data_IF_999284679731
#
_entry.id   IF_999284679731
#
_cell.length_a   1.000
_cell.length_b   1.000
_cell.length_c   1.000
_cell.angle_alpha   90.00
_cell.angle_beta   90.00
_cell.angle_gamma   90.00
#
_symmetry.space_group_name_H-M   'P 1'
#
loop_
_entity.id
_entity.type
_entity.pdbx_description
1 polymer ?
#
# COMPACT_ATOMS: atom_id res chain seq x y z
N UNK A 1 -18.06 -4.11 -26.38
CA UNK A 1 -17.43 -3.91 -24.99
C UNK A 1 -16.03 -2.92 -25.19
N UNK A 2 -16.50 -1.64 -24.41
CA UNK A 2 -14.99 -0.54 -24.84
C UNK A 2 -13.86 -0.98 -24.07
N UNK A 3 -12.79 -0.68 -25.08
CA UNK A 3 -11.67 -0.61 -24.74
C UNK A 3 -11.13 0.05 -23.45
N UNK A 4 -10.97 -0.47 -21.88
CA UNK A 4 -10.75 -0.04 -21.35
C UNK A 4 -9.27 0.41 -21.25
N UNK A 5 -8.68 1.32 -22.05
CA UNK A 5 -7.20 1.95 -22.25
C UNK A 5 -6.65 1.46 -20.92
N UNK A 6 -5.72 0.76 -21.21
CA UNK A 6 -4.98 0.18 -19.99
C UNK A 6 -4.44 0.29 -19.49
N UNK A 7 -4.62 1.20 -18.07
CA UNK A 7 -4.74 2.09 -17.15
C UNK A 7 -3.40 1.49 -16.03
N UNK A 8 -2.18 2.38 -17.05
CA UNK A 8 -0.77 1.45 -16.08
C UNK A 8 -0.82 1.71 -14.69
N UNK A 9 -0.94 0.40 -13.77
CA UNK A 9 -0.82 0.60 -12.46
C UNK A 9 0.28 -0.54 -12.24
N UNK A 10 1.30 0.26 -11.18
CA UNK A 10 1.96 -0.87 -10.49
C UNK A 10 1.74 -0.33 -8.77
N UNK A 11 1.71 -1.70 -8.09
CA UNK A 11 1.54 -1.68 -6.27
C UNK A 11 3.24 -2.05 -6.16
N UNK A 12 3.72 -1.46 -5.37
CA UNK A 12 5.20 -1.52 -4.82
C UNK A 12 4.67 -1.81 -3.41
N UNK A 13 5.31 -3.34 -3.16
CA UNK A 13 5.13 -3.48 -1.31
C UNK A 13 5.94 -4.21 -0.68
N UNK A 14 6.51 -3.45 0.15
CA UNK A 14 7.98 -3.76 1.36
C UNK A 14 7.30 -4.22 2.52
N UNK A 15 7.83 -5.00 3.00
CA UNK A 15 7.91 -5.74 4.28
C UNK A 15 9.37 -5.74 5.13
N UNK A 16 9.50 -5.27 6.01
CA UNK A 16 11.10 -4.94 6.44
C UNK A 16 10.68 -5.81 7.99
N UNK A 17 10.08 -7.03 7.98
CA UNK A 17 10.40 -7.91 9.81
C UNK A 17 11.90 -7.87 10.13
N UNK A 18 11.63 -7.85 11.49
CA UNK A 18 12.80 -8.40 11.95
C UNK A 18 12.96 -9.92 12.72
N UNK A 19 14.06 -10.42 12.92
CA UNK A 19 14.28 -11.42 13.08
C UNK A 19 13.25 -12.39 14.21
N UNK A 20 11.98 -12.99 13.61
CA UNK A 20 10.84 -14.01 14.73
C UNK A 20 9.26 -12.87 14.38
N UNK A 21 9.83 -11.58 13.76
CA UNK A 21 8.78 -11.44 13.47
C UNK A 21 7.76 -11.68 12.76
N UNK A 22 6.03 -11.37 12.44
CA UNK A 22 5.55 -11.98 11.20
C UNK A 22 4.35 -11.11 11.14
N UNK A 23 4.23 -9.67 11.56
CA UNK A 23 3.34 -8.79 11.21
C UNK A 23 3.29 -8.09 10.30
N UNK A 24 4.41 -7.69 10.00
CA UNK A 24 4.63 -6.98 8.70
C UNK A 24 4.93 -7.78 6.95
N UNK A 25 4.50 -9.03 7.21
CA UNK A 25 4.56 -9.91 5.82
C UNK A 25 2.79 -10.31 5.69
N UNK A 26 2.01 -10.22 7.11
CA UNK A 26 0.70 -10.38 7.12
C UNK A 26 0.21 -8.77 6.40
N UNK A 27 0.46 -7.94 7.01
CA UNK A 27 -0.12 -6.58 6.82
C UNK A 27 -0.10 -6.97 4.94
N UNK A 28 1.91 -6.63 4.54
CA UNK A 28 1.99 -7.07 2.60
C UNK A 28 1.03 -8.05 2.24
N UNK A 29 0.51 -9.65 2.59
CA UNK A 29 -0.25 -10.38 2.29
C UNK A 29 -1.49 -9.82 2.39
N UNK A 30 -2.49 -9.09 3.43
CA UNK A 30 -3.31 -9.00 3.23
C UNK A 30 -3.80 -7.28 2.37
N UNK A 31 -2.11 -6.43 2.11
CA UNK A 31 -2.90 -5.74 1.21
C UNK A 31 -2.53 -6.13 -0.03
N UNK A 32 -1.92 -6.99 -0.35
CA UNK A 32 -1.49 -7.95 -1.92
C UNK A 32 -3.00 -8.17 -2.61
N UNK A 33 -3.73 -9.57 -0.94
CA UNK A 33 -4.94 -10.13 -1.46
C UNK A 33 -5.98 -8.63 -1.62
N UNK A 34 -5.91 -7.45 -1.17
CA UNK A 34 -6.86 -6.63 -1.13
C UNK A 34 -6.65 -5.89 -2.45
N UNK A 35 -5.81 -5.47 -3.02
CA UNK A 35 -5.47 -5.06 -4.41
C UNK A 35 -5.95 -5.99 -5.33
N UNK A 36 -5.70 -7.36 -5.34
CA UNK A 36 -5.85 -8.08 -6.30
C UNK A 36 -7.62 -8.24 -6.58
N UNK A 37 -8.60 -8.16 -5.17
CA UNK A 37 -9.58 -8.15 -5.26
C UNK A 37 -10.10 -6.52 -5.73
N UNK A 38 -9.60 -5.72 -5.86
CA UNK A 38 -9.56 -4.46 -6.55
C UNK A 38 -9.68 -4.31 -8.34
N UNK A 39 -9.21 -5.88 -8.46
CA UNK A 39 -9.09 -6.53 -9.82
C UNK A 39 -7.46 -5.35 -10.60
N UNK A 40 -6.56 -5.66 -9.48
CA UNK A 40 -5.00 -5.34 -9.84
C UNK A 40 -4.60 -7.02 -10.42
N UNK A 41 -3.73 -6.62 -11.77
CA UNK A 41 -3.27 -8.07 -12.07
C UNK A 41 -1.44 -8.46 -10.64
N UNK A 42 -1.34 -9.46 -10.78
CA UNK A 42 -0.52 -10.17 -10.46
C UNK A 42 0.51 -9.65 -10.83
N UNK A 43 0.81 -9.58 -11.83
CA UNK A 43 2.29 -8.64 -12.57
C UNK A 43 2.19 -7.36 -12.32
N UNK A 44 1.48 -6.72 -11.58
CA UNK A 44 1.13 -5.20 -11.59
C UNK A 44 1.27 -5.46 -9.98
N UNK A 45 1.65 -6.50 -9.34
CA UNK A 45 2.15 -5.99 -7.70
C UNK A 45 3.57 -7.04 -7.49
N UNK A 46 4.10 -5.86 -7.41
CA UNK A 46 5.60 -6.04 -6.75
C UNK A 46 5.62 -6.26 -5.29
N UNK A 47 6.36 -7.17 -4.93
CA UNK A 47 6.49 -7.16 -3.33
C UNK A 47 7.99 -7.63 -3.13
N UNK A 48 8.44 -6.99 -1.93
CA UNK A 48 9.69 -7.49 -1.35
C UNK A 48 9.77 -7.77 -0.04
N UNK A 49 10.45 -8.67 0.34
CA UNK A 49 10.28 -9.50 1.93
C UNK A 49 11.43 -9.73 1.55
N UNK A 50 12.60 -10.15 3.16
CA UNK A 50 13.34 -10.79 3.61
C UNK A 50 14.75 -11.03 3.01
N UNK A 51 16.01 -11.00 3.21
CA UNK A 51 16.44 -10.19 3.83
C UNK A 51 16.38 -9.04 3.33
N UNK A 52 16.05 -7.94 3.94
CA UNK A 52 15.74 -6.60 3.67
C UNK A 52 17.32 -5.67 3.89
N UNK A 53 17.89 -5.17 2.99
CA UNK A 53 19.31 -4.40 3.49
C UNK A 53 18.81 -2.75 2.22
N UNK A 54 19.59 -2.05 2.92
CA UNK A 54 19.21 -0.78 1.95
C UNK A 54 19.70 -0.87 0.70
N UNK A 55 20.84 -1.44 0.55
CA UNK A 55 21.05 -1.67 -1.04
C UNK A 55 19.63 -2.74 -2.07
N UNK A 56 19.48 -3.71 -1.40
CA UNK A 56 18.15 -4.41 -1.80
C UNK A 56 16.96 -3.50 -1.93
N UNK A 57 16.34 -2.87 -1.28
CA UNK A 57 15.35 -1.90 -0.92
C UNK A 57 15.45 -1.28 -2.46
N UNK A 58 16.77 -0.25 -2.06
CA UNK A 58 17.23 0.74 -3.96
C UNK A 58 17.08 -0.15 -4.60
N UNK A 59 18.20 -1.01 -4.86
CA UNK A 59 17.79 -2.01 -6.56
C UNK A 59 16.20 -2.46 -7.04
N UNK A 60 15.16 -2.53 -5.89
CA UNK A 60 13.62 -3.08 -5.58
C UNK A 60 12.96 -1.64 -6.51
N UNK A 61 13.29 -0.47 -5.80
CA UNK A 61 12.74 1.04 -6.35
C UNK A 61 13.44 1.36 -7.72
N UNK A 62 14.52 0.93 -7.86
CA UNK A 62 15.06 1.11 -9.13
C UNK A 62 14.51 0.56 -10.34
N UNK A 63 14.29 -1.34 -10.09
CA UNK A 63 13.44 -1.54 -11.39
C UNK A 63 12.24 -1.36 -11.77
N UNK A 64 11.69 -0.99 -10.13
CA UNK A 64 9.93 -0.49 -10.42
C UNK A 64 10.24 1.05 -10.97
N UNK A 65 11.36 1.95 -11.02
CA UNK A 65 11.37 3.47 -11.61
C UNK A 65 11.28 2.89 -13.12
N UNK A 66 12.91 1.62 -13.37
CA UNK A 66 12.67 1.35 -15.04
C UNK A 66 11.37 0.81 -15.30
N UNK A 67 10.74 0.69 -15.07
CA UNK A 67 9.06 -0.28 -15.14
C UNK A 67 8.29 0.75 -15.89
N UNK A 68 8.13 1.89 -14.68
CA UNK A 68 7.52 3.05 -15.29
C UNK A 68 7.83 4.41 -15.72
N UNK A 69 9.03 4.44 -16.19
CA UNK A 69 9.62 5.41 -16.84
C UNK A 69 8.96 5.59 -18.37
N UNK A 70 8.67 4.78 -18.76
CA UNK A 70 7.90 4.97 -19.96
C UNK A 70 6.37 5.11 -20.11
N UNK A 71 5.97 5.55 -18.46
CA UNK A 71 4.71 5.48 -18.76
C UNK A 71 4.01 7.17 -19.24
N UNK A 72 3.30 7.32 -19.87
CA UNK A 72 2.88 8.78 -20.56
C UNK A 72 1.55 9.03 -19.31
N UNK A 73 0.95 8.09 -18.91
CA UNK A 73 0.07 8.36 -17.61
C UNK A 73 0.05 7.00 -17.16
N UNK A 74 -0.26 6.93 -15.62
CA UNK A 74 -0.43 6.11 -14.35
C UNK A 74 -0.25 6.12 -13.19
N UNK A 75 -0.88 5.66 -12.37
CA UNK A 75 -0.52 5.06 -11.21
C UNK A 75 0.33 4.50 -9.94
N UNK A 76 1.30 4.41 -9.71
CA UNK A 76 1.59 4.03 -8.03
C UNK A 76 1.27 4.15 -7.09
N UNK A 77 1.54 2.82 -6.45
CA UNK A 77 1.18 2.85 -5.07
C UNK A 77 2.00 2.32 -4.26
N UNK A 78 2.20 2.65 -3.39
CA UNK A 78 3.53 2.13 -2.31
C UNK A 78 3.00 1.90 -1.14
N UNK A 79 3.04 0.64 -0.49
CA UNK A 79 2.91 0.25 0.52
C UNK A 79 4.43 -0.19 1.27
N UNK A 80 4.30 0.38 2.31
CA UNK A 80 5.47 0.01 2.91
C UNK A 80 4.96 -0.44 4.99
N UNK A 81 5.46 -1.56 5.07
CA UNK A 81 5.43 -2.10 6.75
C UNK A 81 6.45 -2.26 7.25
N UNK A 82 6.95 -2.20 8.34
CA UNK A 82 8.45 -2.24 8.94
C UNK A 82 8.21 -1.31 10.45
N UNK A 83 9.72 -1.58 10.70
CA UNK A 83 10.11 -0.59 11.91
C UNK A 83 10.36 0.68 11.42
N UNK A 84 9.67 1.81 12.07
CA UNK A 84 10.38 3.15 11.34
C UNK A 84 11.77 3.41 12.60
N UNK A 85 12.47 4.70 11.92
CA UNK A 85 13.50 5.00 13.07
C UNK A 85 13.42 6.98 12.60
N UNK A 86 13.97 7.41 13.13
CA UNK A 86 14.23 8.82 13.04
C UNK A 86 16.00 8.84 13.43
N UNK A 87 16.55 9.78 12.52
CA UNK A 87 18.36 10.28 12.59
C UNK A 87 18.22 11.90 12.39
N UNK A 88 19.11 12.18 13.55
CA UNK A 88 19.08 13.85 13.45
C UNK A 88 18.99 14.49 15.22
N UNK A 89 19.53 15.20 15.16
CA UNK A 89 20.23 15.68 16.91
C UNK A 89 19.14 16.41 16.96
N UNK A 90 18.38 17.13 16.45
CA UNK A 90 16.81 18.29 16.78
C UNK A 90 15.74 17.37 15.92
N UNK A 91 14.80 18.11 16.29
CA UNK A 91 12.96 18.19 15.96
C UNK A 91 13.63 18.24 14.28
N UNK A 92 13.90 19.89 13.97
CA UNK A 92 14.29 20.15 12.73
C UNK A 92 15.00 19.40 11.84
N UNK A 93 16.02 18.88 12.25
CA UNK A 93 16.89 17.96 11.67
C UNK A 93 16.47 16.33 11.72
N UNK A 94 15.40 16.24 12.25
CA UNK A 94 15.06 14.59 12.56
C UNK A 94 14.37 14.33 11.07
N UNK A 95 15.09 13.08 10.28
CA UNK A 95 15.25 13.00 9.36
C UNK A 95 14.30 10.98 9.38
N UNK A 96 13.40 10.92 9.14
CA UNK A 96 12.46 9.44 9.02
C UNK A 96 12.75 8.63 8.37
N UNK A 97 12.66 7.10 8.49
CA UNK A 97 12.92 6.37 7.87
C UNK A 97 12.32 5.14 8.07
N UNK A 98 13.01 4.05 7.57
CA UNK A 98 12.71 2.41 7.66
C UNK A 98 13.91 1.67 8.66
N UNK A 99 14.14 0.63 9.45
CA UNK A 99 15.05 0.25 9.55
C UNK A 99 14.71 -1.38 9.95
N UNK A 100 16.07 -1.69 8.94
CA UNK A 100 16.08 -2.92 8.50
C UNK A 100 16.75 -4.19 9.87
N UNK A 101 17.39 -3.66 10.20
CA UNK A 101 18.42 -4.30 11.17
C UNK A 101 18.92 -3.27 12.47
N UNK A 102 18.84 -3.66 13.62
CA UNK A 102 19.36 -2.58 14.70
C UNK A 102 20.76 -2.65 14.68
N UNK A 103 22.04 -3.20 13.76
CA UNK A 103 22.86 -3.83 13.87
C UNK A 103 23.92 -2.43 13.60
N UNK A 104 24.68 -2.31 15.11
CA UNK A 104 25.38 -0.73 15.17
C UNK A 104 26.79 -0.83 14.13
N UNK A 105 26.72 -1.76 13.20
CA UNK A 105 27.80 -1.98 11.85
C UNK A 105 27.87 -0.43 11.74
N UNK A 106 29.19 -0.22 10.91
CA UNK A 106 29.60 0.82 10.52
C UNK A 106 28.88 1.22 9.14
N UNK A 107 28.25 0.23 8.49
CA UNK A 107 27.65 0.39 6.99
C UNK A 107 26.17 0.96 7.75
N UNK A 108 25.77 2.32 6.94
CA UNK A 108 24.24 2.32 7.06
C UNK A 108 23.75 1.63 6.38
N UNK A 109 23.85 0.49 5.87
CA UNK A 109 22.66 -0.63 5.35
C UNK A 109 21.44 -0.99 6.02
N UNK A 110 21.94 -0.65 7.34
CA UNK A 110 20.86 -1.19 8.33
C UNK A 110 19.44 -0.22 8.35
N UNK A 111 19.01 1.31 7.12
CA UNK A 111 18.60 2.23 7.25
C UNK A 111 18.11 2.47 5.61
N UNK A 112 16.84 3.01 5.86
CA UNK A 112 16.27 3.50 4.97
C UNK A 112 15.52 4.78 4.63
N UNK A 113 16.17 6.10 4.90
CA UNK A 113 15.33 6.91 4.56
C UNK A 113 14.67 7.17 3.46
N UNK A 114 13.44 8.13 4.02
CA UNK A 114 12.36 8.54 2.65
C UNK A 114 13.13 9.66 1.71
N UNK A 115 13.41 9.91 1.85
CA UNK A 115 14.07 11.28 0.79
C UNK A 115 14.84 9.83 0.17
N UNK A 116 15.47 9.27 0.11
CA UNK A 116 16.15 8.07 -0.39
C UNK A 116 15.26 6.95 -1.18
N UNK A 117 14.16 6.73 -0.55
CA UNK A 117 13.09 5.97 -1.07
C UNK A 117 12.28 6.54 -2.16
N UNK A 118 12.47 7.91 -2.15
CA UNK A 118 11.85 8.87 -3.22
C UNK A 118 12.10 9.17 -4.46
N UNK A 119 13.64 9.34 -3.80
CA UNK A 119 14.42 9.67 -5.30
C UNK A 119 14.78 8.48 -5.80
N UNK A 120 15.07 7.25 -5.07
CA UNK A 120 15.42 6.49 -6.30
C UNK A 120 14.19 5.65 -6.91
N UNK A 121 12.76 6.11 -6.54
CA UNK A 121 11.58 5.75 -7.79
C UNK A 121 11.94 7.02 -8.66
N UNK A 122 12.52 8.00 -8.61
CA UNK A 122 12.45 9.12 -9.66
C UNK A 122 11.33 9.47 -11.04
N UNK A 123 10.19 9.37 -9.48
CA UNK A 123 9.09 9.26 -10.86
C UNK A 123 8.94 10.45 -11.71
N UNK A 124 8.16 10.55 -12.75
CA UNK A 124 8.57 11.63 -13.93
C UNK A 124 7.37 12.90 -12.91
N UNK A 125 7.56 13.97 -13.47
CA UNK A 125 6.92 14.83 -12.78
C UNK A 125 5.68 15.24 -13.14
N UNK A 126 4.73 14.89 -11.94
CA UNK A 126 3.29 15.03 -12.15
C UNK A 126 2.86 16.07 -13.40
N UNK A 127 2.40 15.68 -14.55
CA UNK A 127 1.73 16.75 -15.80
C UNK A 127 0.60 17.27 -15.02
N UNK A 128 0.79 18.40 -14.59
CA UNK A 128 -0.08 19.14 -14.10
C UNK A 128 -1.48 19.47 -14.62
N UNK A 129 -2.13 18.85 -13.61
CA UNK A 129 -3.18 18.32 -14.03
C UNK A 129 -4.18 19.78 -14.13
N UNK A 130 -4.24 20.00 -15.83
CA UNK A 130 -5.01 21.73 -16.19
C UNK A 130 -6.64 21.46 -14.78
N UNK A 131 -6.49 22.59 -13.94
CA UNK A 131 -7.56 22.23 -13.08
C UNK A 131 -8.83 22.85 -14.08
N UNK A 132 -8.46 23.52 -15.27
CA UNK A 132 -9.46 24.08 -16.34
C UNK A 132 -10.77 22.80 -16.83
N UNK A 133 -9.40 21.72 -16.83
CA UNK A 133 -10.73 20.24 -17.04
C UNK A 133 -10.73 19.86 -16.30
N UNK A 134 -11.47 20.08 -14.81
CA UNK A 134 -12.01 19.02 -14.24
C UNK A 134 -13.54 19.96 -13.92
N UNK A 135 -13.53 21.31 -15.02
CA UNK A 135 -14.83 21.97 -14.89
C UNK A 135 -16.34 21.53 -15.65
N UNK A 136 -15.76 20.27 -16.20
CA UNK A 136 -17.11 20.56 -17.03
C UNK A 136 -17.77 19.05 -17.04
N UNK A 137 -17.65 18.54 -15.80
CA UNK A 137 -18.65 17.12 -15.89
C UNK A 137 -19.53 17.15 -14.21
N UNK A 138 -19.83 18.08 -13.55
CA UNK A 138 -21.42 18.59 -12.44
C UNK A 138 -22.24 17.83 -13.40
N UNK A 139 -22.23 16.71 -13.20
CA UNK A 139 -23.65 16.42 -13.83
C UNK A 139 -24.97 16.59 -12.72
N UNK A 140 -25.70 17.36 -12.85
CA UNK A 140 -26.75 17.82 -11.81
C UNK A 140 -27.79 16.68 -11.62
N UNK A 141 -27.08 16.46 -10.13
CA UNK A 141 -28.05 15.46 -9.37
C UNK A 141 -29.40 15.53 -9.28
N UNK A 142 -30.15 15.42 -10.11
CA UNK A 142 -31.49 15.53 -10.36
C UNK A 142 -32.05 14.01 -10.15
N UNK A 143 -31.84 13.09 -9.31
CA UNK A 143 -32.96 11.86 -8.95
C UNK A 143 -33.55 12.33 -7.83
N UNK A 144 -34.88 11.92 -7.89
CA UNK A 144 -35.60 11.76 -6.89
C UNK A 144 -35.00 10.75 -5.27
N UNK A 145 -35.64 11.08 -4.43
CA UNK A 145 -35.17 10.37 -2.95
C UNK A 145 -35.90 9.41 -2.93
N UNK A 146 -35.54 7.98 -3.11
CA UNK A 146 -36.12 6.89 -3.04
C UNK A 146 -36.35 6.34 -1.61
N UNK A 147 -37.22 6.88 -0.41
CA UNK A 147 -37.01 6.12 0.86
C UNK A 147 -36.80 4.83 0.83
N UNK A 148 -36.12 4.49 2.03
CA UNK A 148 -35.76 2.67 2.30
C UNK A 148 -36.79 2.43 2.74
N UNK A 149 -38.02 1.05 2.56
CA UNK A 149 -38.77 0.47 3.35
C UNK A 149 -38.05 0.00 4.49
N UNK A 150 -38.99 0.27 5.58
CA UNK A 150 -38.38 0.12 6.99
C UNK A 150 -38.67 -1.62 6.90
N UNK A 151 -37.68 -2.45 7.09
CA UNK A 151 -38.06 -3.78 7.31
C UNK A 151 -37.78 -4.48 8.88
N UNK A 152 -39.44 -4.81 9.21
CA UNK A 152 -39.44 -4.85 10.29
C UNK A 152 -38.75 -6.76 10.73
N UNK A 153 -37.91 -6.82 11.62
CA UNK A 153 -37.55 -8.44 12.27
C UNK A 153 -38.14 -8.86 13.42
N UNK A 154 -38.83 -10.29 12.96
CA UNK A 154 -39.29 -10.30 14.17
C UNK A 154 -38.35 -11.28 15.33
N UNK A 155 -38.69 -10.64 16.43
CA UNK A 155 -37.98 -11.47 17.09
C UNK A 155 -38.21 -12.73 17.28
N UNK A 156 -37.95 -14.34 17.27
CA UNK A 156 -37.66 -15.45 17.65
C UNK A 156 -36.74 -15.82 18.40
N UNK A 157 -38.18 -16.25 19.29
CA UNK A 157 -37.72 -16.77 20.66
C UNK A 157 -37.44 -18.20 20.65
N UNK A 158 -36.29 -18.73 21.20
CA UNK A 158 -36.54 -20.43 22.15
C UNK A 158 -35.35 -21.07 22.13
N UNK A 159 -34.87 -21.34 23.35
CA UNK A 159 -34.81 -23.07 24.09
C UNK A 159 -33.79 -23.46 23.25
N UNK A 160 -32.67 -23.67 24.82
CA UNK A 160 -32.46 -24.99 25.16
C UNK A 160 -32.08 -26.01 24.66
N UNK A 161 -30.86 -26.71 24.96
CA UNK A 161 -30.08 -27.95 24.91
C UNK A 161 -28.99 -28.06 26.09
N UNK A 162 -29.64 -28.85 27.17
CA UNK A 162 -29.07 -29.67 27.53
C UNK A 162 -27.79 -30.77 27.91
N UNK A 163 -26.66 -31.32 28.22
CA UNK A 163 -26.34 -32.54 28.01
C UNK A 163 -25.25 -32.58 27.32
N UNK A 164 -24.07 -33.32 27.49
CA UNK A 164 -23.92 -34.21 28.94
C UNK A 164 -22.00 -34.60 28.97
N UNK A 165 -21.51 -34.63 29.86
CA UNK A 165 -20.36 -35.12 30.16
C UNK A 165 -19.95 -36.27 29.48
N UNK A 166 -18.62 -36.10 29.52
CA UNK A 166 -17.02 -37.36 29.51
C UNK A 166 -16.59 -37.70 28.46
N UNK A 167 -15.13 -38.36 28.09
CA UNK A 167 -14.59 -39.03 29.48
C UNK A 167 -13.60 -37.90 30.00
#
# INVERSE_FOLDING_TARGET
MPDMTAHHHLALLIAAPQPGETAMRRDQAAMAQALLARGLATDQILSLHDPLDRPRALAFLDAASSRVASWAEGALFLHVSGHGFFAGDTVETARPGLLFSESEDASDDGHLFWDDLFAALALPPRRAVDPAARSLTRQPAGGPCARPRQRDHPTGCARRGAGLPRP
#
